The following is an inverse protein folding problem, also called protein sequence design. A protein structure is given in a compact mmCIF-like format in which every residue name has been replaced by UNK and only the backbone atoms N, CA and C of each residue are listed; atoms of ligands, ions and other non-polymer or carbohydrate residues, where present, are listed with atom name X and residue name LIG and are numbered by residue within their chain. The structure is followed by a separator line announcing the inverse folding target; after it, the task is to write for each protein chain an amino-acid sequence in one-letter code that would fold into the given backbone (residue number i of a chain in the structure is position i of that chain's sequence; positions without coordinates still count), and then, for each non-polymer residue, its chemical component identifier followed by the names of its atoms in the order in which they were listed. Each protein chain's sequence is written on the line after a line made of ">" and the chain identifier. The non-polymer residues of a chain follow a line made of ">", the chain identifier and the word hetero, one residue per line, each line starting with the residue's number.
data_IF_642686472263
#
_entry.id   IF_642686472263
#
_cell.length_a   1.000
_cell.length_b   1.000
_cell.length_c   1.000
_cell.angle_alpha   90.00
_cell.angle_beta   90.00
_cell.angle_gamma   90.00
#
_symmetry.space_group_name_H-M   'P 1'
#
loop_
_entity.id
_entity.type
_entity.pdbx_description
1 polymer ?
#
# COMPACT_ATOMS: atom_id res chain seq x y z
N UNK A 1 39.58 -22.08 25.64
CA UNK A 1 38.11 -21.90 24.66
C UNK A 1 38.03 -23.78 23.88
N UNK A 2 37.42 -25.06 24.10
CA UNK A 2 37.75 -25.82 22.96
C UNK A 2 37.24 -25.51 21.66
N UNK A 3 38.07 -26.04 20.49
CA UNK A 3 37.57 -25.96 19.56
C UNK A 3 35.80 -26.12 19.35
N UNK A 4 35.90 -27.39 20.03
CA UNK A 4 34.04 -27.51 20.52
C UNK A 4 33.20 -27.37 20.57
N UNK A 5 33.29 -26.18 21.66
CA UNK A 5 33.03 -25.16 22.46
C UNK A 5 32.83 -23.82 21.24
N UNK A 6 33.72 -23.21 20.45
CA UNK A 6 33.68 -22.35 19.72
C UNK A 6 32.35 -22.79 18.68
N UNK A 7 32.82 -24.28 18.05
CA UNK A 7 31.11 -24.53 16.91
C UNK A 7 30.22 -24.74 17.62
N UNK A 8 29.87 -25.00 18.65
CA UNK A 8 28.65 -25.01 19.36
C UNK A 8 27.81 -23.25 19.40
N UNK A 9 29.33 -22.92 19.77
CA UNK A 9 28.30 -21.06 20.14
C UNK A 9 28.09 -20.66 18.58
N UNK A 10 29.08 -21.05 17.49
CA UNK A 10 28.73 -20.25 16.08
C UNK A 10 27.29 -21.09 15.73
N UNK A 11 27.21 -22.41 15.81
CA UNK A 11 25.86 -22.80 15.83
C UNK A 11 24.34 -22.21 16.02
N UNK A 12 24.68 -22.14 17.49
CA UNK A 12 23.28 -21.15 17.98
C UNK A 12 23.35 -19.83 17.79
N UNK A 13 24.38 -19.19 17.26
CA UNK A 13 24.54 -17.92 16.56
C UNK A 13 23.90 -17.81 15.31
N UNK A 14 23.95 -19.15 14.15
CA UNK A 14 23.40 -18.81 13.63
C UNK A 14 21.84 -19.37 13.40
N UNK A 15 22.07 -19.97 14.65
CA UNK A 15 20.44 -20.72 14.66
C UNK A 15 19.41 -19.60 14.75
N UNK A 16 19.94 -18.73 15.78
CA UNK A 16 19.18 -17.62 16.51
C UNK A 16 18.94 -16.13 15.18
N UNK A 17 19.75 -16.42 14.36
CA UNK A 17 19.85 -15.58 13.36
C UNK A 17 19.07 -15.97 12.62
N UNK A 18 18.75 -17.22 11.93
CA UNK A 18 17.87 -18.22 11.29
C UNK A 18 16.11 -18.00 11.75
N UNK A 19 16.14 -18.41 13.32
CA UNK A 19 14.89 -18.41 13.64
C UNK A 19 14.12 -16.37 13.70
N UNK A 20 15.10 -15.60 13.74
CA UNK A 20 14.55 -14.27 13.89
C UNK A 20 14.50 -13.65 12.75
N UNK A 21 15.07 -14.51 11.51
CA UNK A 21 14.82 -14.22 9.99
C UNK A 21 13.63 -15.00 9.83
N UNK A 22 12.79 -15.71 10.16
CA UNK A 22 11.63 -16.82 10.15
C UNK A 22 10.48 -15.85 10.68
N UNK A 23 11.20 -15.26 11.86
CA UNK A 23 9.60 -14.32 12.53
C UNK A 23 9.61 -13.10 11.84
N UNK A 24 10.32 -12.78 11.34
CA UNK A 24 10.66 -11.16 10.44
C UNK A 24 9.79 -11.26 9.34
N UNK A 25 10.02 -12.44 8.61
CA UNK A 25 9.81 -12.73 7.24
C UNK A 25 7.53 -12.82 7.73
N UNK A 26 7.50 -13.35 8.92
CA UNK A 26 5.94 -13.79 9.51
C UNK A 26 5.46 -12.86 9.81
N UNK A 27 5.83 -11.61 10.65
CA UNK A 27 5.23 -10.56 10.48
C UNK A 27 5.02 -9.52 9.38
N UNK A 28 6.16 -9.10 8.29
CA UNK A 28 6.30 -8.56 7.41
C UNK A 28 5.33 -9.10 6.53
N UNK A 29 4.53 -10.54 6.13
CA UNK A 29 4.10 -10.75 5.27
C UNK A 29 2.68 -10.85 5.62
N UNK A 30 2.10 -10.20 6.91
CA UNK A 30 0.69 -10.27 7.12
C UNK A 30 0.10 -8.41 6.29
N UNK A 31 -0.51 -9.17 5.66
CA UNK A 31 -1.33 -7.89 5.35
C UNK A 31 -2.41 -7.26 6.25
N UNK A 32 -2.09 -6.04 6.59
CA UNK A 32 -2.83 -5.12 8.01
C UNK A 32 -4.18 -5.13 7.27
N UNK A 33 -5.35 -5.87 7.73
CA UNK A 33 -6.89 -5.58 6.76
C UNK A 33 -7.30 -4.69 7.81
N UNK A 34 -8.30 -3.89 7.10
CA UNK A 34 -9.09 -3.20 7.59
C UNK A 34 -10.18 -3.06 8.72
N UNK A 35 -10.63 -2.61 9.52
CA UNK A 35 -11.78 -2.91 10.46
C UNK A 35 -12.95 -3.40 9.96
N UNK A 36 -13.90 -4.28 10.26
CA UNK A 36 -14.89 -4.97 9.48
C UNK A 36 -16.11 -3.50 9.27
N UNK A 37 -16.37 -2.58 9.96
CA UNK A 37 -17.35 -1.55 9.54
C UNK A 37 -16.43 -0.72 8.94
N UNK A 38 -15.12 -1.00 8.19
CA UNK A 38 -14.64 0.26 6.82
C UNK A 38 -15.44 0.58 5.88
N UNK A 39 -16.21 1.09 5.46
CA UNK A 39 -17.18 1.32 4.19
C UNK A 39 -16.31 2.58 3.30
N UNK A 40 -16.16 1.56 2.05
CA UNK A 40 -15.80 2.57 1.03
C UNK A 40 -16.83 2.80 0.05
N UNK A 41 -16.67 3.19 -1.02
CA UNK A 41 -17.50 3.63 -2.68
C UNK A 41 -18.78 4.54 -1.72
N UNK A 42 -18.23 5.74 -1.89
CA UNK A 42 -19.23 6.90 -1.16
C UNK A 42 -19.77 7.51 -2.26
N UNK A 43 -21.42 7.96 -2.52
CA UNK A 43 -22.02 8.51 -3.45
C UNK A 43 -20.84 9.16 -4.41
N UNK A 44 -20.43 9.80 -3.66
CA UNK A 44 -19.11 10.81 -4.34
C UNK A 44 -18.65 10.11 -5.41
N UNK A 45 -18.09 8.94 -4.53
CA UNK A 45 -17.03 8.39 -5.47
C UNK A 45 -17.52 7.16 -6.56
N UNK A 46 -19.07 7.23 -6.31
CA UNK A 46 -19.84 6.22 -7.71
C UNK A 46 -20.10 7.29 -8.40
N UNK A 47 -20.80 8.34 -8.27
CA UNK A 47 -20.88 9.47 -9.23
C UNK A 47 -19.87 9.81 -10.34
N UNK A 48 -18.72 9.79 -10.01
CA UNK A 48 -17.40 10.41 -9.91
C UNK A 48 -17.03 8.85 -10.75
N UNK A 49 -17.40 8.10 -11.12
CA UNK A 49 -16.91 6.95 -12.00
C UNK A 49 -15.45 6.32 -11.06
N UNK A 50 -15.14 6.39 -9.93
CA UNK A 50 -13.72 6.68 -9.38
C UNK A 50 -12.70 7.35 -9.89
N UNK A 51 -13.04 8.41 -9.96
CA UNK A 51 -12.16 9.49 -10.93
C UNK A 51 -11.16 10.01 -9.06
N UNK A 52 -12.24 10.53 -8.66
CA UNK A 52 -11.59 10.96 -7.06
C UNK A 52 -11.99 9.88 -5.78
N UNK A 53 -11.19 10.39 -4.82
CA UNK A 53 -12.01 9.40 -3.33
C UNK A 53 -11.57 10.80 -2.87
N UNK A 54 -12.06 10.86 -1.22
CA UNK A 54 -12.02 11.59 -0.21
C UNK A 54 -12.08 10.82 0.72
N UNK A 55 -10.71 11.04 1.84
CA UNK A 55 -10.42 10.46 3.05
C UNK A 55 -10.09 11.49 3.86
N UNK A 56 -10.72 12.08 5.26
CA UNK A 56 -10.49 12.67 6.04
C UNK A 56 -9.96 14.62 5.60
N UNK A 57 -8.96 14.65 5.54
CA UNK A 57 -8.56 15.96 5.33
C UNK A 57 -7.41 15.60 3.54
N UNK A 58 -7.64 14.52 2.82
CA UNK A 58 -6.78 14.48 1.65
C UNK A 58 -8.27 13.59 0.32
N UNK A 59 -7.70 14.30 -0.69
CA UNK A 59 -8.33 13.91 -1.66
C UNK A 59 -7.52 13.10 -2.78
N UNK A 60 -7.53 12.01 -3.41
CA UNK A 60 -7.14 11.63 -3.89
C UNK A 60 -7.37 11.16 -5.79
N UNK A 61 -6.94 11.47 -6.29
CA UNK A 61 -7.26 11.45 -7.91
C UNK A 61 -6.48 11.36 -9.04
N UNK A 62 -6.98 10.86 -10.08
CA UNK A 62 -6.65 10.26 -11.26
C UNK A 62 -6.37 11.81 -12.35
N UNK A 63 -5.18 12.16 -12.70
CA UNK A 63 -5.21 13.50 -13.27
C UNK A 63 -4.89 12.63 -14.93
N UNK A 64 -5.95 13.41 -15.63
CA UNK A 64 -6.08 13.14 -16.89
C UNK A 64 -5.32 14.26 -17.53
N UNK A 65 -4.93 14.79 -17.79
CA UNK A 65 -3.78 15.61 -17.91
C UNK A 65 -2.48 15.26 -17.42
N UNK A 66 -2.34 14.44 -16.79
CA UNK A 66 -0.97 13.74 -16.49
C UNK A 66 -0.87 12.15 -17.48
N UNK A 67 -1.76 11.73 -17.87
CA UNK A 67 -1.59 10.58 -18.35
C UNK A 67 -2.50 9.31 -17.28
N UNK A 68 -2.99 10.05 -16.53
CA UNK A 68 -4.24 9.14 -15.55
C UNK A 68 -3.30 9.06 -14.16
N UNK A 69 -2.02 9.49 -14.12
CA UNK A 69 -1.15 9.32 -12.86
C UNK A 69 -1.70 9.89 -11.48
N UNK A 70 -2.05 9.49 -10.41
CA UNK A 70 -2.72 9.24 -9.06
C UNK A 70 -1.92 10.39 -8.68
N UNK A 71 -2.49 11.57 -8.27
CA UNK A 71 -2.03 12.78 -7.16
C UNK A 71 -3.44 12.29 -5.35
N UNK A 72 -2.33 13.02 -4.94
CA UNK A 72 -3.09 13.48 -3.56
C UNK A 72 -3.08 15.00 -2.91
N UNK A 73 -4.02 15.45 -3.03
CA UNK A 73 -3.71 17.02 -2.35
C UNK A 73 -4.89 17.42 -0.82
N UNK A 74 -4.39 18.05 -0.09
CA UNK A 74 -5.57 17.96 0.68
C UNK A 74 -6.97 18.79 0.22
N UNK A 75 -7.89 18.94 1.07
CA UNK A 75 -9.41 19.24 0.93
C UNK A 75 -9.15 20.99 0.44
N UNK A 76 -8.28 21.68 0.83
CA UNK A 76 -7.82 23.16 0.36
C UNK A 76 -7.13 23.19 -0.70
N UNK A 77 -6.82 22.10 -1.16
CA UNK A 77 -5.99 22.25 -2.55
C UNK A 77 -4.77 22.23 -2.31
N UNK A 78 -4.16 22.62 -1.10
CA UNK A 78 -2.41 22.77 -0.99
C UNK A 78 -1.90 21.29 -0.50
N UNK A 79 -0.49 21.54 -0.53
CA UNK A 79 0.09 19.77 -0.82
C UNK A 79 0.14 19.00 -1.69
N UNK A 80 -0.37 19.25 -2.82
CA UNK A 80 -0.80 18.57 -4.10
C UNK A 80 0.64 17.73 -4.47
N UNK A 81 0.70 16.25 -4.35
CA UNK A 81 1.80 15.37 -4.79
C UNK A 81 1.02 14.32 -5.72
N UNK A 82 1.91 13.92 -6.55
CA UNK A 82 2.29 12.57 -7.40
C UNK A 82 2.57 11.64 -6.45
N UNK A 83 1.18 10.28 -6.43
CA UNK A 83 1.54 9.33 -5.54
C UNK A 83 2.21 7.87 -6.37
N UNK A 84 1.41 7.74 -7.87
CA UNK A 84 1.83 7.10 -8.67
C UNK A 84 1.60 7.42 -10.15
N UNK A 85 2.64 6.71 -10.66
CA UNK A 85 2.87 7.67 -12.25
C UNK A 85 2.38 6.56 -13.27
N UNK A 86 1.65 5.69 -12.71
CA UNK A 86 1.00 5.05 -13.71
C UNK A 86 -0.65 4.87 -14.22
N UNK A 87 -0.93 5.11 -14.84
CA UNK A 87 -2.73 5.24 -15.29
C UNK A 87 -3.24 5.03 -14.37
N UNK A 88 -4.36 5.32 -13.44
CA UNK A 88 -4.56 4.94 -12.08
C UNK A 88 -6.42 4.88 -12.34
N UNK A 89 -7.30 4.02 -12.18
CA UNK A 89 -8.76 4.33 -12.09
C UNK A 89 -9.45 3.50 -11.17
N UNK A 90 -10.57 4.06 -11.27
CA UNK A 90 -11.31 3.45 -9.89
C UNK A 90 -11.31 3.21 -8.41
N UNK A 91 -10.60 4.46 -8.40
CA UNK A 91 -10.04 5.16 -7.12
C UNK A 91 -10.74 5.16 -6.05
N UNK A 92 -10.71 4.45 -4.60
CA UNK A 92 -11.98 3.87 -3.57
C UNK A 92 -11.17 4.37 -2.31
N UNK A 93 -11.50 4.87 -1.61
CA UNK A 93 -11.10 4.96 -0.08
C UNK A 93 -11.85 4.60 0.95
N UNK A 94 -11.22 3.20 1.55
CA UNK A 94 -11.87 2.31 3.03
C UNK A 94 -10.83 2.47 4.16
N UNK A 95 -11.78 2.46 5.32
CA UNK A 95 -11.03 2.54 5.97
C UNK A 95 -9.36 3.12 6.13
N UNK A 96 -8.52 2.55 6.96
CA UNK A 96 -6.76 2.97 6.45
C UNK A 96 -6.42 2.95 5.00
N UNK A 97 -7.47 2.27 3.99
CA UNK A 97 -6.59 1.79 2.57
C UNK A 97 -7.30 2.81 1.41
N UNK A 98 -6.17 3.28 0.55
CA UNK A 98 -6.81 3.84 -0.56
C UNK A 98 -6.33 2.40 -1.87
N UNK A 99 -8.28 1.98 -2.47
CA UNK A 99 -8.08 0.85 -3.49
C UNK A 99 -7.84 1.61 -5.26
N UNK A 100 -7.26 1.41 -5.88
CA UNK A 100 -7.60 1.62 -7.21
C UNK A 100 -6.90 0.50 -8.34
N UNK A 101 -7.54 0.49 -9.51
CA UNK A 101 -6.60 -0.12 -10.45
C UNK A 101 -5.55 0.82 -11.33
N UNK A 102 -4.52 -0.33 -11.80
CA UNK A 102 -3.69 0.69 -12.87
C UNK A 102 -3.69 -0.19 -14.35
N UNK A 103 -3.82 0.48 -15.00
CA UNK A 103 -3.16 0.50 -16.56
C UNK A 103 -1.76 0.16 -16.60
N UNK A 104 -1.28 -1.26 -16.31
CA UNK A 104 0.34 -1.38 -16.99
C UNK A 104 0.35 -1.79 -18.13
N UNK A 105 1.14 -1.32 -19.33
CA UNK A 105 1.70 -1.22 -20.50
C UNK A 105 2.33 -2.55 -20.67
N UNK A 106 2.46 -3.33 -19.60
CA UNK A 106 2.91 -5.13 -20.05
C UNK A 106 1.79 -5.87 -19.58
N UNK A 107 0.62 -6.27 -19.71
CA UNK A 107 0.43 -7.50 -19.42
C UNK A 107 0.06 -7.84 -17.64
N UNK A 108 -0.98 -6.91 -17.16
CA UNK A 108 -2.02 -7.50 -16.28
C UNK A 108 -2.52 -5.80 -15.34
N UNK A 109 -3.15 -5.96 -14.85
CA UNK A 109 -4.59 -5.19 -13.99
C UNK A 109 -3.87 -5.43 -12.42
N UNK A 110 -3.03 -4.40 -12.00
CA UNK A 110 -2.05 -4.79 -10.58
C UNK A 110 -3.41 -3.81 -9.88
N UNK A 111 -3.80 -4.36 -8.51
CA UNK A 111 -4.75 -3.99 -7.77
C UNK A 111 -3.00 -3.48 -6.38
N UNK A 112 -3.12 -2.12 -6.18
CA UNK A 112 -2.53 -1.08 -5.06
C UNK A 112 -3.21 -0.64 -4.41
N UNK A 113 -1.80 -0.90 -2.71
CA UNK A 113 -3.17 -0.62 -1.49
C UNK A 113 -2.05 0.57 -1.15
N UNK A 114 -2.61 1.54 -0.63
CA UNK A 114 -1.59 2.41 0.30
C UNK A 114 -2.19 2.91 1.95
N UNK A 115 -1.32 2.52 2.35
CA UNK A 115 -1.19 3.45 3.75
C UNK A 115 -1.22 4.23 3.99
#
# INVERSE_FOLDING_TARGET
>A
MTSRTKNIIIILIVAAAFAALIVSFSITGKMKMNQSDAVGNTAGNLNNNGLFCESGNKVYFSNLYDGGAMYSMNTDQSDMKMINESDCYSINCAGDYLYYCMQSDSKGSGLGSLV
#
